data_IF_331527397282
#
_entry.id   IF_331527397282
#
_cell.length_a   1.000
_cell.length_b   1.000
_cell.length_c   1.000
_cell.angle_alpha   90.00
_cell.angle_beta   90.00
_cell.angle_gamma   90.00
#
_symmetry.space_group_name_H-M   'P 1'
#
loop_
_entity.id
_entity.type
_entity.pdbx_description
1 polymer ?
#
# COMPACT_ATOMS: atom_id res chain seq x y z
N UNK A 1 46.52 52.46 12.68
CA UNK A 1 46.95 51.18 11.03
C UNK A 1 46.12 50.37 11.85
N UNK A 2 45.79 50.11 13.15
CA UNK A 2 45.26 48.52 13.65
C UNK A 2 44.03 48.07 13.64
N UNK A 3 42.44 49.01 13.16
CA UNK A 3 41.41 48.83 13.74
C UNK A 3 40.42 47.97 12.37
N UNK A 4 41.00 48.63 11.19
CA UNK A 4 40.70 48.28 10.03
C UNK A 4 40.17 46.53 9.55
N UNK A 5 41.36 45.82 9.77
CA UNK A 5 41.73 44.66 9.80
C UNK A 5 40.71 43.37 10.53
N UNK A 6 40.43 44.01 11.44
CA UNK A 6 39.67 43.77 12.92
C UNK A 6 38.14 43.40 12.62
N UNK A 7 37.87 44.36 11.39
CA UNK A 7 36.51 44.80 11.32
C UNK A 7 36.22 43.80 9.75
N UNK A 8 37.01 43.76 9.23
CA UNK A 8 37.08 42.62 8.10
C UNK A 8 37.35 41.48 8.32
N UNK A 9 38.03 41.06 8.95
CA UNK A 9 37.80 39.64 9.53
C UNK A 9 36.57 38.82 10.31
N UNK A 10 36.28 39.93 11.30
CA UNK A 10 35.03 39.56 11.67
C UNK A 10 33.86 39.51 10.87
N UNK A 11 33.71 40.26 9.79
CA UNK A 11 32.72 40.18 8.61
C UNK A 11 32.84 38.98 7.77
N UNK A 12 33.95 38.77 7.83
CA UNK A 12 34.19 37.48 6.72
C UNK A 12 34.00 36.40 7.64
N UNK A 13 33.87 36.25 8.69
CA UNK A 13 34.03 35.22 10.04
C UNK A 13 32.45 35.01 9.65
N UNK A 14 31.57 35.97 9.95
CA UNK A 14 30.60 35.87 10.26
C UNK A 14 30.07 35.32 8.59
N UNK A 15 30.25 35.87 7.64
CA UNK A 15 29.49 35.36 6.35
C UNK A 15 29.82 34.42 6.24
N UNK A 16 30.63 33.66 6.22
CA UNK A 16 31.38 31.81 6.16
C UNK A 16 30.20 31.38 7.27
N UNK A 17 30.27 31.70 8.39
CA UNK A 17 29.33 30.65 9.57
C UNK A 17 27.77 31.03 9.33
N UNK A 18 27.04 32.21 8.36
CA UNK A 18 26.38 32.50 7.76
C UNK A 18 26.16 31.63 6.62
N UNK A 19 26.57 31.55 5.55
CA UNK A 19 26.84 30.72 4.66
C UNK A 19 26.72 29.04 5.19
N UNK A 20 27.21 28.57 5.29
CA UNK A 20 27.38 27.17 5.82
C UNK A 20 26.47 26.26 6.50
N UNK A 21 25.62 27.56 7.84
CA UNK A 21 24.32 27.48 7.75
C UNK A 21 23.36 27.16 7.35
N UNK A 22 23.52 28.35 6.17
CA UNK A 22 22.06 28.47 5.17
C UNK A 22 22.86 27.31 4.06
N UNK A 23 23.93 26.55 3.57
CA UNK A 23 23.85 25.93 2.58
C UNK A 23 23.45 24.55 3.66
N UNK A 24 23.92 24.16 5.00
CA UNK A 24 23.63 23.09 5.57
C UNK A 24 21.88 22.97 5.75
N UNK A 25 21.17 24.22 5.96
CA UNK A 25 19.69 24.36 5.92
C UNK A 25 19.33 23.87 4.42
N UNK A 26 19.62 24.41 3.57
CA UNK A 26 19.64 24.28 2.00
C UNK A 26 19.86 22.58 1.80
N UNK A 27 20.55 22.05 1.92
CA UNK A 27 20.95 20.70 1.74
C UNK A 27 19.63 19.72 2.59
N UNK A 28 19.70 19.98 3.97
CA UNK A 28 18.70 19.24 4.68
C UNK A 28 16.93 19.53 4.25
N UNK A 29 16.74 20.85 3.84
CA UNK A 29 14.80 21.06 3.30
C UNK A 29 15.08 21.29 1.88
N UNK A 30 15.86 21.61 0.85
CA UNK A 30 15.59 21.81 -0.28
C UNK A 30 15.28 19.94 -1.04
N UNK A 31 16.37 19.33 -0.93
CA UNK A 31 16.03 17.72 -1.68
C UNK A 31 14.11 17.20 -1.05
N UNK A 32 13.95 17.89 0.13
CA UNK A 32 12.71 17.44 0.61
C UNK A 32 11.70 18.36 0.24
N UNK A 33 11.92 19.61 -0.05
CA UNK A 33 11.49 20.78 -1.01
C UNK A 33 10.98 20.34 -2.12
N UNK A 34 12.40 20.17 -3.02
CA UNK A 34 12.55 19.56 -4.25
C UNK A 34 11.56 18.32 -4.44
N UNK A 35 12.08 17.80 -3.64
CA UNK A 35 11.25 16.07 -3.64
C UNK A 35 9.38 16.40 -3.48
N UNK A 36 8.92 16.95 -2.69
CA UNK A 36 7.61 17.31 -2.87
C UNK A 36 7.37 18.05 -3.43
N UNK A 37 8.14 19.07 -3.87
CA UNK A 37 7.33 20.29 -5.77
C UNK A 37 7.16 19.27 -6.79
N UNK A 38 8.73 18.48 -6.68
CA UNK A 38 8.26 17.41 -7.88
C UNK A 38 7.44 16.44 -8.19
N UNK A 39 7.00 16.03 -6.89
CA UNK A 39 6.79 14.83 -6.87
C UNK A 39 4.71 15.46 -6.86
N UNK A 40 3.95 16.56 -6.19
CA UNK A 40 3.44 17.73 -6.15
C UNK A 40 3.36 17.94 -7.82
N UNK A 41 4.53 18.18 -8.81
CA UNK A 41 3.86 18.58 -10.23
C UNK A 41 3.69 17.33 -10.49
N UNK A 42 4.91 16.15 -10.61
CA UNK A 42 3.85 14.55 -11.10
C UNK A 42 2.82 14.14 -10.52
N UNK A 43 2.19 14.39 -9.40
CA UNK A 43 1.57 14.37 -9.02
C UNK A 43 -0.16 14.57 -9.74
N UNK A 44 0.19 16.08 -10.11
CA UNK A 44 -0.87 16.73 -11.36
C UNK A 44 -1.27 16.37 -12.35
N UNK A 45 -0.12 15.67 -13.27
CA UNK A 45 -0.04 14.93 -13.99
C UNK A 45 -0.64 13.75 -14.79
N UNK A 46 -0.34 12.66 -13.63
CA UNK A 46 -0.68 11.59 -13.80
C UNK A 46 -1.82 10.81 -12.73
N UNK A 47 -2.45 10.98 -13.23
CA UNK A 47 -3.74 9.83 -12.41
C UNK A 47 -3.43 8.94 -11.23
N UNK A 48 -3.88 9.51 -10.15
CA UNK A 48 -3.11 8.71 -9.07
C UNK A 48 -4.22 7.40 -9.34
N UNK A 49 -3.91 6.26 -9.23
CA UNK A 49 -5.59 5.36 -8.92
C UNK A 49 -6.24 5.71 -7.32
N UNK A 50 -5.60 6.24 -6.16
CA UNK A 50 -6.29 6.99 -5.27
C UNK A 50 -7.54 7.74 -5.67
N UNK A 51 -7.25 8.73 -6.84
CA UNK A 51 -8.20 10.03 -7.32
C UNK A 51 -9.50 9.06 -8.08
N UNK A 52 -9.06 8.13 -8.59
CA UNK A 52 -10.04 7.33 -9.62
C UNK A 52 -10.77 6.69 -8.62
N UNK A 53 -10.46 5.84 -7.52
CA UNK A 53 -11.12 5.44 -6.37
C UNK A 53 -12.17 6.45 -5.24
N UNK A 54 -11.44 7.89 -5.51
CA UNK A 54 -12.34 8.78 -4.19
C UNK A 54 -13.08 9.35 -5.70
N UNK A 55 -13.10 9.25 -6.98
CA UNK A 55 -14.13 10.06 -7.74
C UNK A 55 -15.84 9.80 -7.08
N UNK A 56 -16.07 11.22 -6.64
CA UNK A 56 -17.30 10.94 -6.36
C UNK A 56 -17.53 10.45 -4.60
N UNK A 57 -16.48 10.24 -4.37
CA UNK A 57 -16.66 9.67 -2.90
C UNK A 57 -16.45 11.18 -2.06
N UNK A 58 -17.01 11.19 -0.94
CA UNK A 58 -16.52 12.28 0.38
C UNK A 58 -15.70 11.57 1.20
N UNK A 59 -15.12 10.54 1.34
CA UNK A 59 -14.43 9.99 2.44
C UNK A 59 -13.82 8.41 1.49
N UNK A 60 -12.80 7.98 2.12
CA UNK A 60 -12.24 6.53 1.72
C UNK A 60 -12.68 5.40 2.73
N UNK A 61 -13.57 4.88 2.28
CA UNK A 61 -13.77 3.44 2.74
C UNK A 61 -12.73 2.51 3.00
N UNK A 62 -12.28 2.22 4.10
CA UNK A 62 -11.19 0.64 4.15
C UNK A 62 -11.95 -0.10 4.67
N UNK A 63 -12.13 -1.77 4.14
CA UNK A 63 -12.32 -2.28 5.09
C UNK A 63 -11.15 -3.17 5.46
N UNK A 64 -10.88 -3.82 6.86
CA UNK A 64 -9.60 -4.13 7.31
C UNK A 64 -9.91 -5.57 7.84
N UNK A 65 -8.95 -6.91 7.27
CA UNK A 65 -9.25 -8.11 8.18
C UNK A 65 -9.03 -8.10 9.53
N UNK A 66 -9.08 -8.31 10.18
CA UNK A 66 -9.03 -8.71 11.38
C UNK A 66 -8.54 -10.40 11.83
N UNK A 67 -7.28 -10.49 12.40
CA UNK A 67 -7.04 -12.00 13.09
C UNK A 67 -7.12 -12.25 14.20
N UNK A 68 -7.85 -13.32 14.68
CA UNK A 68 -7.97 -13.41 15.84
C UNK A 68 -7.29 -14.38 16.30
N UNK A 69 -6.00 -15.22 16.06
CA UNK A 69 -4.84 -15.58 16.28
C UNK A 69 -4.30 -15.85 18.08
N UNK A 70 -4.37 -16.89 18.33
CA UNK A 70 -4.20 -17.62 20.02
C UNK A 70 -2.48 -17.46 20.51
N UNK A 71 -2.02 -17.50 19.40
CA UNK A 71 -0.67 -17.54 19.71
C UNK A 71 0.60 -16.17 19.02
N UNK A 72 0.22 -15.22 19.80
CA UNK A 72 1.75 -14.56 19.63
C UNK A 72 2.99 -15.21 20.26
N UNK A 73 3.76 -15.68 19.12
CA UNK A 73 4.72 -15.80 19.91
C UNK A 73 5.72 -14.79 20.02
N UNK A 74 5.88 -14.02 21.12
CA UNK A 74 7.04 -13.31 20.94
C UNK A 74 8.42 -13.90 20.53
N UNK A 75 9.23 -12.73 19.39
CA UNK A 75 10.50 -12.27 18.77
C UNK A 75 11.09 -12.20 20.65
N UNK A 76 11.83 -13.13 20.71
CA UNK A 76 12.99 -13.16 21.92
C UNK A 76 11.78 -13.74 23.24
N UNK A 77 13.08 -14.45 23.95
CA UNK A 77 12.72 -15.03 25.40
C UNK A 77 12.56 -14.59 26.16
N UNK A 78 10.78 -14.54 26.56
CA UNK A 78 9.93 -14.33 27.43
C UNK A 78 8.47 -14.58 27.54
N UNK A 79 7.91 -14.92 28.62
CA UNK A 79 6.59 -15.11 28.41
C UNK A 79 6.10 -14.65 27.58
N UNK A 80 4.98 -15.73 26.79
CA UNK A 80 3.81 -15.68 26.20
C UNK A 80 2.95 -14.32 26.21
N UNK A 81 2.32 -13.21 26.13
CA UNK A 81 2.14 -12.43 25.93
C UNK A 81 0.45 -13.29 25.28
N UNK A 82 -0.19 -13.15 27.17
CA UNK A 82 -1.40 -13.79 26.93
C UNK A 82 -2.49 -13.06 26.52
N UNK A 83 -2.99 -12.63 25.43
CA UNK A 83 -3.91 -11.52 25.10
C UNK A 83 -5.11 -11.99 25.17
N UNK A 84 -6.23 -11.18 25.32
CA UNK A 84 -7.74 -11.44 25.23
C UNK A 84 -8.29 -12.54 24.58
N UNK A 85 -9.06 -13.74 24.74
CA UNK A 85 -8.82 -14.63 23.53
C UNK A 85 -9.73 -14.50 22.41
N UNK A 86 -10.17 -12.55 22.28
CA UNK A 86 -10.72 -12.77 21.45
C UNK A 86 -10.64 -10.83 20.57
N UNK A 87 -9.52 -10.46 21.42
CA UNK A 87 -8.43 -9.19 20.59
C UNK A 87 -8.60 -9.52 19.10
N UNK A 88 -9.29 -8.46 18.64
CA UNK A 88 -8.99 -8.50 16.83
C UNK A 88 -7.46 -8.08 16.84
N UNK A 89 -6.93 -8.36 15.97
CA UNK A 89 -5.35 -8.00 15.45
C UNK A 89 -5.40 -7.73 14.32
N UNK A 90 -4.71 -6.33 13.74
CA UNK A 90 -4.41 -6.41 12.63
C UNK A 90 -3.09 -6.60 12.09
N UNK A 91 -2.71 -6.90 11.41
CA UNK A 91 -1.66 -7.89 10.60
C UNK A 91 -0.43 -6.58 10.20
N UNK A 92 0.41 -6.50 10.83
CA UNK A 92 1.18 -5.13 10.72
C UNK A 92 1.68 -4.81 9.37
N UNK A 93 1.69 -5.27 7.76
CA UNK A 93 1.45 -4.67 6.91
C UNK A 93 0.11 -4.20 6.53
N UNK A 94 -0.75 -4.53 7.18
CA UNK A 94 -2.05 -4.24 6.95
C UNK A 94 -2.45 -2.26 7.88
N UNK A 95 -1.92 -2.56 9.13
CA UNK A 95 -1.67 -1.40 9.90
C UNK A 95 -0.72 -0.19 9.27
N UNK A 96 0.43 -0.61 8.63
CA UNK A 96 1.10 0.25 7.86
C UNK A 96 0.34 0.67 5.96
N UNK A 97 -0.28 -0.16 5.58
CA UNK A 97 -0.70 0.15 4.54
C UNK A 97 -1.65 1.13 5.07
N UNK A 98 -2.58 0.94 5.91
CA UNK A 98 -3.83 1.66 6.60
C UNK A 98 -3.59 3.36 6.50
N UNK A 99 -2.12 3.30 7.55
CA UNK A 99 -1.37 4.55 7.48
C UNK A 99 -1.44 5.40 6.44
N UNK A 100 -0.77 4.35 5.39
CA UNK A 100 0.12 5.25 4.63
C UNK A 100 -1.06 5.87 3.25
N UNK A 101 -2.28 4.64 2.95
CA UNK A 101 -3.40 5.23 2.46
C UNK A 101 -4.14 6.55 3.17
N UNK A 102 -4.43 6.44 4.49
CA UNK A 102 -4.72 7.71 5.09
C UNK A 102 -4.08 8.97 5.36
N UNK A 103 -2.71 8.57 5.22
CA UNK A 103 -1.64 9.64 4.76
C UNK A 103 -1.81 10.81 3.27
N UNK A 104 -1.78 9.33 2.46
CA UNK A 104 -2.00 10.05 1.00
C UNK A 104 -3.27 10.69 0.84
N UNK A 105 -4.47 10.07 1.49
CA UNK A 105 -6.00 10.97 1.28
C UNK A 105 -5.72 12.43 2.04
N UNK A 106 -5.15 12.52 3.55
CA UNK A 106 -4.75 14.06 4.04
C UNK A 106 -3.33 14.71 3.03
N UNK A 107 -2.83 13.69 2.40
CA UNK A 107 -1.58 14.93 1.64
C UNK A 107 -2.07 15.62 0.61
N UNK A 108 -3.53 14.87 -0.02
CA UNK A 108 -3.95 15.53 -1.39
C UNK A 108 -5.02 16.28 -0.95
N UNK A 109 -5.95 16.11 -0.28
CA UNK A 109 -7.40 16.53 -0.09
C UNK A 109 -7.47 17.38 1.33
N UNK A 110 -6.20 17.25 2.38
CA UNK A 110 -6.53 18.00 3.61
C UNK A 110 -7.52 17.77 4.46
N UNK A 111 -8.17 18.31 5.12
CA UNK A 111 -9.67 18.43 5.54
C UNK A 111 -10.70 17.95 4.89
N UNK A 112 -10.52 18.26 3.67
CA UNK A 112 -11.75 17.48 2.83
C UNK A 112 -12.15 16.65 2.46
N UNK A 113 -11.70 15.79 2.48
CA UNK A 113 -12.16 14.26 2.81
C UNK A 113 -11.62 13.82 3.73
N UNK A 114 -12.35 12.54 4.55
CA UNK A 114 -11.80 11.81 5.46
C UNK A 114 -11.92 10.33 5.09
N UNK A 115 -10.97 9.62 5.55
CA UNK A 115 -10.78 8.37 5.85
C UNK A 115 -11.68 7.50 7.03
N UNK A 116 -12.33 7.01 6.42
CA UNK A 116 -13.35 5.66 7.00
C UNK A 116 -12.75 3.85 7.16
N UNK A 117 -12.42 3.38 8.73
CA UNK A 117 -11.83 2.41 8.70
C UNK A 117 -12.88 1.43 9.43
N UNK A 118 -13.20 0.38 8.82
CA UNK A 118 -13.98 -0.62 9.75
C UNK A 118 -13.50 -1.60 9.56
N UNK A 119 -14.16 -2.52 10.18
CA UNK A 119 -13.71 -4.04 10.37
C UNK A 119 -14.46 -5.02 9.23
N UNK A 120 -14.05 -5.99 8.19
CA UNK A 120 -14.62 -6.44 6.76
C UNK A 120 -15.57 -7.39 7.52
N UNK A 121 -15.81 -7.92 8.61
CA UNK A 121 -16.79 -8.74 9.22
C UNK A 121 -18.21 -7.78 9.57
N UNK A 122 -17.62 -6.60 9.60
CA UNK A 122 -18.64 -5.18 10.07
C UNK A 122 -18.73 -3.80 9.20
N UNK A 123 -18.16 -4.18 7.69
CA UNK A 123 -18.17 -3.35 7.07
C UNK A 123 -19.86 -2.27 6.43
N UNK A 124 -20.63 -2.80 7.06
CA UNK A 124 -21.92 -1.66 6.96
C UNK A 124 -22.13 -1.65 5.83
N UNK A 125 -22.56 -0.11 5.65
CA UNK A 125 -23.11 0.87 4.55
C UNK A 125 -22.00 0.73 3.72
N UNK A 126 -20.96 0.33 3.73
CA UNK A 126 -19.63 0.78 3.22
C UNK A 126 -19.26 0.11 1.78
N UNK A 127 -20.40 -1.10 1.75
CA UNK A 127 -20.56 -1.40 0.13
C UNK A 127 -21.35 -0.67 -0.74
N UNK A 128 -21.64 0.24 -0.05
CA UNK A 128 -22.38 1.06 -1.52
C UNK A 128 -21.56 2.31 -2.04
N UNK A 129 -20.15 1.73 -1.46
CA UNK A 129 -19.30 3.29 -2.24
C UNK A 129 -18.49 2.64 -2.13
N UNK A 130 -16.99 3.03 -3.35
CA UNK A 130 -15.83 2.96 -3.63
C UNK A 130 -14.85 2.60 -2.19
N UNK A 131 -14.34 1.51 -2.17
CA UNK A 131 -13.57 1.27 -0.97
C UNK A 131 -12.32 -0.05 -1.22
N UNK A 132 -11.63 0.38 -0.52
CA UNK A 132 -10.15 -0.51 -0.22
C UNK A 132 -10.67 -1.78 0.62
N UNK A 133 -10.06 -3.05 0.24
CA UNK A 133 -10.48 -4.34 1.29
C UNK A 133 -8.50 -4.18 0.97
N UNK A 134 -8.53 -4.61 2.75
CA UNK A 134 -7.29 -4.49 2.80
C UNK A 134 -6.68 -5.60 3.82
N UNK A 135 -6.04 -6.68 3.26
CA UNK A 135 -5.81 -7.88 4.12
C UNK A 135 -6.22 -9.27 2.58
N UNK A 136 -5.79 -10.58 2.84
CA UNK A 136 -5.71 -11.80 1.85
C UNK A 136 -6.85 -12.36 2.13
N UNK A 137 -7.33 -13.06 1.15
CA UNK A 137 -8.80 -13.89 1.27
C UNK A 137 -8.32 -15.10 2.70
N UNK A 138 -7.77 -15.85 3.28
CA UNK A 138 -7.24 -16.41 4.25
C UNK A 138 -8.10 -15.83 5.44
N UNK A 139 -7.90 -14.23 5.52
CA UNK A 139 -8.61 -13.59 6.87
C UNK A 139 -9.44 -12.51 6.57
N UNK A 140 -9.53 -11.77 5.21
CA UNK A 140 -10.58 -11.08 4.50
C UNK A 140 -11.98 -11.96 3.76
N UNK A 141 -12.64 -11.73 4.89
CA UNK A 141 -14.37 -12.34 4.22
C UNK A 141 -14.58 -11.46 2.57
N UNK A 142 -14.36 -10.62 2.27
CA UNK A 142 -14.94 -9.50 1.06
C UNK A 142 -13.77 -10.10 -0.14
N UNK A 143 -12.39 -10.63 0.26
CA UNK A 143 -11.63 -10.54 -0.56
C UNK A 143 -11.58 -12.48 -0.95
N UNK A 144 -12.43 -13.11 -0.18
CA UNK A 144 -12.59 -14.53 -0.18
C UNK A 144 -13.76 -14.69 -0.79
N UNK A 145 -14.49 -13.74 -0.84
CA UNK A 145 -15.95 -13.70 -1.51
C UNK A 145 -15.50 -13.70 -3.25
N UNK A 146 -14.58 -12.67 -3.53
CA UNK A 146 -14.23 -11.89 -4.62
C UNK A 146 -13.74 -13.17 -5.21
N UNK A 147 -13.03 -14.08 -4.78
CA UNK A 147 -12.24 -15.19 -4.95
C UNK A 147 -12.98 -16.17 -5.55
N UNK A 148 -13.29 -17.15 -4.55
CA UNK A 148 -13.96 -17.60 -4.25
C UNK A 148 -15.60 -17.67 -5.59
N UNK A 149 -15.87 -16.51 -5.92
CA UNK A 149 -16.58 -16.39 -7.07
C UNK A 149 -16.24 -16.47 -7.88
N UNK A 150 -15.17 -16.39 -8.33
CA UNK A 150 -13.89 -16.60 -9.67
C UNK A 150 -14.57 -15.28 -10.24
N UNK A 151 -14.60 -13.96 -9.52
CA UNK A 151 -15.14 -12.66 -10.34
C UNK A 151 -13.53 -11.95 -10.81
N UNK A 152 -12.01 -12.75 -10.32
CA UNK A 152 -10.99 -12.26 -11.56
C UNK A 152 -10.66 -13.61 -11.97
N UNK A 153 -10.84 -13.69 -12.84
CA UNK A 153 -10.81 -14.63 -14.05
C UNK A 153 -9.30 -14.83 -14.18
N UNK A 154 -9.05 -15.92 -14.14
CA UNK A 154 -7.73 -16.52 -14.63
C UNK A 154 -6.78 -16.56 -13.22
N UNK A 155 -7.20 -15.55 -12.06
CA UNK A 155 -6.56 -15.53 -10.84
C UNK A 155 -6.75 -16.26 -9.59
N UNK A 156 -6.22 -17.17 -8.98
CA UNK A 156 -6.19 -17.22 -7.22
C UNK A 156 -5.04 -17.91 -6.55
N UNK A 157 -5.53 -17.83 -5.54
CA UNK A 157 -4.48 -18.01 -4.68
C UNK A 157 -4.05 -19.24 -3.69
N UNK A 158 -3.31 -19.98 -4.07
CA UNK A 158 -3.59 -21.49 -3.23
C UNK A 158 -2.61 -21.95 -2.40
N UNK A 159 -3.11 -23.24 -1.79
CA UNK A 159 -2.73 -22.93 -0.69
C UNK A 159 -1.07 -23.49 -0.81
N UNK A 160 -0.25 -22.84 0.34
CA UNK A 160 1.43 -23.10 0.64
C UNK A 160 1.68 -21.21 0.32
N UNK A 161 0.93 -20.03 -0.06
CA UNK A 161 1.24 -18.87 -0.03
C UNK A 161 1.41 -19.03 -1.61
N UNK A 162 1.19 -19.23 -2.12
CA UNK A 162 1.20 -19.02 -3.74
C UNK A 162 -0.06 -18.20 -5.01
N UNK A 163 0.74 -17.04 -5.41
CA UNK A 163 -0.41 -16.48 -6.20
C UNK A 163 0.02 -16.63 -7.75
N UNK A 164 -1.16 -17.27 -8.19
CA UNK A 164 -1.39 -18.00 -9.80
C UNK A 164 -2.27 -16.79 -10.46
N UNK A 165 -1.45 -16.18 -11.59
CA UNK A 165 -1.89 -15.55 -12.54
C UNK A 165 -2.00 -16.22 -13.71
N UNK A 166 -3.17 -16.51 -14.80
CA UNK A 166 -3.13 -16.87 -15.83
C UNK A 166 -2.38 -18.19 -16.18
N UNK A 167 -2.15 -19.10 -14.93
CA UNK A 167 -1.05 -19.95 -15.30
C UNK A 167 0.22 -20.24 -14.53
N UNK A 168 0.74 -18.93 -14.66
CA UNK A 168 2.05 -18.38 -13.66
C UNK A 168 1.85 -18.49 -12.24
N UNK A 169 3.13 -18.62 -11.77
CA UNK A 169 2.94 -18.97 -10.25
C UNK A 169 3.74 -17.37 -10.07
N UNK A 170 3.39 -17.25 -8.71
CA UNK A 170 3.96 -16.56 -7.64
C UNK A 170 4.62 -16.75 -6.54
N UNK A 171 5.64 -16.65 -5.85
CA UNK A 171 6.18 -17.90 -4.67
C UNK A 171 6.90 -15.98 -3.72
N UNK A 172 6.61 -16.27 -2.61
CA UNK A 172 7.37 -15.85 -1.27
C UNK A 172 8.51 -16.45 -0.60
N UNK A 173 9.49 -16.17 -1.32
CA UNK A 173 10.95 -16.62 -1.12
C UNK A 173 11.55 -16.09 0.34
N UNK A 174 12.23 -17.63 0.66
CA UNK A 174 12.78 -17.64 2.20
C UNK A 174 14.16 -17.92 2.55
N UNK A 175 15.17 -17.77 3.17
CA UNK A 175 16.77 -17.90 3.21
C UNK A 175 16.49 -19.29 4.47
N UNK A 176 15.81 -20.40 3.59
CA UNK A 176 16.34 -21.83 4.02
C UNK A 176 14.66 -22.44 3.54
N UNK A 177 15.15 -23.78 3.82
CA UNK A 177 13.76 -24.59 3.65
C UNK A 177 12.88 -24.88 4.76
N UNK A 178 12.52 -24.43 5.73
CA UNK A 178 11.85 -24.49 6.46
C UNK A 178 10.86 -22.85 6.76
N UNK A 179 10.14 -23.33 7.50
CA UNK A 179 8.42 -22.14 7.49
C UNK A 179 8.85 -21.22 8.38
N UNK A 180 9.84 -21.43 9.38
CA UNK A 180 10.38 -19.98 10.36
C UNK A 180 11.27 -19.75 9.69
N UNK A 181 12.31 -20.16 8.73
CA UNK A 181 13.34 -19.04 7.75
C UNK A 181 12.84 -17.95 7.19
N UNK A 182 13.73 -17.00 7.65
CA UNK A 182 13.42 -15.35 7.27
C UNK A 182 12.92 -15.44 5.83
N UNK A 183 11.95 -14.71 5.48
CA UNK A 183 11.54 -14.08 4.02
C UNK A 183 12.58 -13.51 3.58
N UNK A 184 13.09 -13.31 2.54
CA UNK A 184 14.09 -13.11 1.60
C UNK A 184 12.88 -12.09 0.49
N UNK A 185 11.78 -12.90 0.21
CA UNK A 185 10.56 -12.06 -0.19
C UNK A 185 9.53 -12.38 -0.63
N UNK A 186 8.30 -11.30 -0.78
CA UNK A 186 7.02 -10.99 -0.52
C UNK A 186 6.68 -11.08 -1.81
N UNK A 187 5.62 -11.79 -1.97
CA UNK A 187 4.27 -10.83 -3.13
C UNK A 187 3.14 -10.15 -2.33
N UNK A 188 2.52 -8.99 -3.29
CA UNK A 188 1.77 -8.20 -3.23
C UNK A 188 0.89 -8.05 -4.47
N UNK A 189 -0.35 -8.17 -4.02
CA UNK A 189 -1.16 -8.30 -4.68
C UNK A 189 -2.17 -6.97 -5.01
N UNK A 190 -2.28 -6.55 -5.89
CA UNK A 190 -3.13 -5.17 -6.58
C UNK A 190 -4.36 -5.90 -7.01
N UNK A 191 -5.81 -5.95 -7.10
CA UNK A 191 -6.53 -6.03 -7.81
C UNK A 191 -7.85 -4.94 -7.86
N UNK A 192 -8.29 -3.97 -9.21
CA UNK A 192 -8.60 -3.36 -9.35
C UNK A 192 -10.01 -4.06 -9.77
N UNK A 193 -10.87 -2.99 -9.15
CA UNK A 193 -12.61 -3.87 -10.33
C UNK A 193 -13.65 -3.06 -9.92
N UNK A 194 -14.68 -3.55 -10.48
CA UNK A 194 -16.01 -2.89 -10.50
C UNK A 194 -16.38 -3.22 -8.67
N UNK A 195 -16.70 -2.79 -8.11
CA UNK A 195 -17.39 -3.34 -6.88
C UNK A 195 -18.80 -4.25 -7.16
N UNK A 196 -18.28 -5.32 -6.77
CA UNK A 196 -19.21 -6.76 -7.18
C UNK A 196 -20.65 -6.50 -6.65
N UNK A 197 -20.92 -5.76 -5.38
CA UNK A 197 -22.18 -5.52 -4.32
C UNK A 197 -22.67 -3.72 -4.85
N UNK A 198 -22.01 -2.85 -5.85
CA UNK A 198 -22.53 -1.77 -6.34
C UNK A 198 -21.45 -1.34 -7.35
N UNK A 199 -21.75 -1.61 -8.60
CA UNK A 199 -21.12 -1.69 -9.86
C UNK A 199 -20.99 -0.01 -10.69
N UNK A 200 -21.75 0.89 -9.79
CA UNK A 200 -21.57 2.30 -9.99
C UNK A 200 -20.04 2.62 -9.63
N UNK A 201 -20.03 1.54 -8.44
CA UNK A 201 -18.34 1.32 -7.87
C UNK A 201 -17.09 1.53 -8.10
N UNK A 202 -16.28 1.47 -7.59
CA UNK A 202 -14.99 0.77 -7.61
C UNK A 202 -14.31 -0.14 -6.44
N UNK A 203 -14.19 -1.43 -6.69
CA UNK A 203 -13.34 -2.31 -5.37
C UNK A 203 -11.79 -2.22 -5.78
N UNK A 204 -11.15 -1.82 -4.56
CA UNK A 204 -9.85 -2.27 -4.95
C UNK A 204 -8.96 -2.93 -3.39
N UNK A 205 -8.64 -4.05 -3.96
CA UNK A 205 -7.88 -5.32 -2.93
C UNK A 205 -6.61 -4.82 -2.98
N UNK A 206 -6.06 -5.05 -1.76
CA UNK A 206 -4.41 -4.11 -1.56
C UNK A 206 -4.15 -5.90 -0.45
N UNK A 207 -3.54 -6.86 -0.90
CA UNK A 207 -2.87 -7.93 0.22
C UNK A 207 -1.32 -8.72 -0.24
N UNK A 208 -1.02 -9.43 0.83
CA UNK A 208 0.46 -9.89 0.27
C UNK A 208 0.13 -10.93 0.94
N UNK A 209 0.70 -12.32 0.27
CA UNK A 209 0.45 -13.41 0.59
C UNK A 209 1.34 -13.40 2.63
N UNK A 210 2.06 -12.47 2.66
CA UNK A 210 2.75 -12.03 3.72
C UNK A 210 2.39 -10.33 4.26
N UNK A 211 2.93 -10.10 5.75
CA UNK A 211 2.83 -8.61 5.70
C UNK A 211 3.85 -8.14 4.99
N UNK A 212 4.73 -7.91 4.55
CA UNK A 212 5.57 -7.01 4.01
C UNK A 212 4.55 -7.21 2.32
N UNK A 213 4.33 -8.16 1.83
CA UNK A 213 3.87 -7.76 0.62
C UNK A 213 2.46 -7.04 0.39
N UNK A 214 1.52 -7.12 1.75
CA UNK A 214 0.70 -6.29 1.73
C UNK A 214 1.08 -4.41 1.81
N UNK A 215 1.92 -4.11 2.45
CA UNK A 215 3.02 -3.26 2.44
C UNK A 215 3.35 -2.63 1.28
N UNK A 216 4.11 -3.70 0.69
CA UNK A 216 4.41 -3.35 -1.15
C UNK A 216 3.21 -3.26 -1.88
N UNK A 217 2.13 -4.40 -1.56
CA UNK A 217 1.07 -3.51 -2.46
C UNK A 217 0.38 -2.23 -2.52
N UNK A 218 0.87 -1.76 -1.45
CA UNK A 218 -0.30 -0.33 -1.23
C UNK A 218 0.76 0.72 -1.42
N UNK A 219 2.35 0.54 -1.31
CA UNK A 219 2.96 1.22 -2.10
C UNK A 219 3.10 1.20 -3.51
N UNK A 220 3.03 0.44 -3.92
CA UNK A 220 2.78 0.23 -5.46
C UNK A 220 1.63 1.29 -5.81
N UNK A 221 0.61 0.78 -5.29
CA UNK A 221 -0.94 1.53 -5.53
C UNK A 221 -0.45 2.93 -5.30
N UNK A 222 0.18 3.29 -4.32
CA UNK A 222 -0.12 4.99 -3.83
C UNK A 222 1.28 5.31 -5.32
N UNK A 223 1.95 4.72 -5.50
CA UNK A 223 3.26 5.21 -6.46
C UNK A 223 3.90 5.95 -5.62
N UNK A 224 4.53 5.21 -4.13
CA UNK A 224 5.35 6.25 -3.45
C UNK A 224 7.05 5.71 -3.81
N UNK A 225 7.18 4.31 -4.67
CA UNK A 225 8.47 4.38 -5.05
C UNK A 225 8.26 2.45 -5.66
N UNK A 226 8.74 2.52 -7.31
CA UNK A 226 8.40 1.28 -7.65
C UNK A 226 9.41 1.18 -8.96
N UNK A 227 10.22 0.79 -8.60
CA UNK A 227 11.18 -0.14 -9.53
C UNK A 227 10.85 -0.28 -11.25
N UNK A 228 10.12 -0.80 -11.56
CA UNK A 228 9.40 -0.93 -12.98
C UNK A 228 8.47 0.50 -13.43
N UNK A 229 9.08 0.92 -14.19
CA UNK A 229 8.06 2.34 -14.61
C UNK A 229 7.38 2.38 -15.55
N UNK A 230 7.70 0.94 -16.57
CA UNK A 230 6.76 0.51 -17.91
C UNK A 230 5.53 0.25 -17.31
N UNK A 231 5.59 -1.30 -16.36
CA UNK A 231 3.88 -1.59 -15.52
C UNK A 231 3.93 -0.72 -14.31
N UNK A 232 3.99 -0.01 -14.49
CA UNK A 232 3.58 1.12 -12.94
C UNK A 232 2.78 2.17 -14.31
N UNK A 233 3.15 2.35 -15.08
CA UNK A 233 2.34 2.95 -16.16
C UNK A 233 1.27 2.23 -17.12
N UNK A 234 1.83 1.09 -17.22
CA UNK A 234 0.66 -0.18 -17.30
C UNK A 234 -0.74 -0.09 -16.52
N UNK A 235 -0.17 -0.22 -15.39
CA UNK A 235 -1.13 -0.28 -14.54
C UNK A 235 -2.47 0.95 -14.17
N UNK A 236 -1.40 1.86 -14.30
CA UNK A 236 -2.24 3.46 -14.28
C UNK A 236 -3.17 3.73 -15.16
N UNK A 237 -2.65 3.13 -16.49
CA UNK A 237 -3.23 3.45 -18.00
C UNK A 237 -4.54 2.90 -17.94
N UNK A 238 -4.91 1.46 -17.24
CA UNK A 238 -6.04 0.40 -16.99
C UNK A 238 -6.85 0.65 -16.19
N UNK A 239 -5.93 1.65 -15.11
CA UNK A 239 -7.25 2.38 -13.91
C UNK A 239 -7.92 3.28 -14.40
N UNK A 240 -6.51 4.23 -15.04
CA UNK A 240 -7.88 5.53 -15.73
C UNK A 240 -8.58 5.26 -16.61
N UNK A 241 -8.40 3.85 -17.51
CA UNK A 241 -9.12 3.38 -18.77
C UNK A 241 -10.72 3.05 -17.46
N UNK A 242 -11.23 3.12 -16.50
CA UNK A 242 -11.77 2.09 -15.75
C UNK A 242 -11.80 0.48 -16.10
N UNK A 243 -10.83 0.19 -16.70
CA UNK A 243 -10.66 -1.58 -16.85
C UNK A 243 -10.17 -1.99 -15.43
N UNK A 244 -11.05 -3.40 -15.32
CA UNK A 244 -10.32 -4.14 -14.51
C UNK A 244 -8.93 -4.90 -14.44
N UNK A 245 -8.60 -4.44 -13.70
CA UNK A 245 -6.86 -5.09 -13.94
C UNK A 245 -6.24 -5.71 -12.58
N UNK A 246 -5.45 -6.52 -12.69
CA UNK A 246 -4.68 -7.30 -11.72
C UNK A 246 -3.41 -6.86 -11.66
N UNK A 247 -2.43 -6.32 -10.76
CA UNK A 247 -0.81 -6.35 -10.58
C UNK A 247 -0.58 -7.44 -9.81
N UNK A 248 0.97 -7.84 -9.98
CA UNK A 248 0.91 -8.84 -8.98
C UNK A 248 2.68 -7.65 -8.62
N UNK A 249 2.99 -7.78 -7.65
CA UNK A 249 4.25 -6.50 -6.78
C UNK A 249 4.96 -7.48 -6.16
N UNK A 250 6.18 -7.68 -6.17
CA UNK A 250 7.02 -8.62 -5.77
C UNK A 250 8.00 -7.19 -4.64
N UNK A 251 8.48 -8.03 -3.45
CA UNK A 251 9.43 -6.90 -2.74
C UNK A 251 10.49 -7.48 -1.93
N UNK A 252 11.47 -7.27 -2.17
CA UNK A 252 12.86 -8.33 -1.22
C UNK A 252 12.65 -7.58 0.41
N UNK A 253 12.98 -8.47 1.24
CA UNK A 253 13.09 -8.07 2.59
C UNK A 253 14.09 -8.64 3.28
N UNK A 254 14.93 -7.11 3.78
CA UNK A 254 16.67 -7.62 4.50
C UNK A 254 16.68 -7.16 5.89
N UNK A 255 16.60 -8.15 6.61
CA UNK A 255 16.62 -8.37 8.21
C UNK A 255 15.40 -7.22 8.35
N UNK A 256 15.42 -6.26 8.94
CA UNK A 256 13.64 -5.27 9.09
C UNK A 256 13.31 -4.36 8.02
N UNK A 257 14.21 -4.38 7.01
CA UNK A 257 14.01 -3.62 5.50
C UNK A 257 12.97 -3.95 4.55
N UNK A 258 12.19 -3.47 4.16
CA UNK A 258 11.20 -3.76 3.15
C UNK A 258 11.54 -3.14 1.97
N UNK A 259 12.39 -3.35 0.88
CA UNK A 259 13.09 -2.96 -0.53
C UNK A 259 11.44 -2.53 -1.20
N UNK A 260 12.29 -1.89 -2.28
CA UNK A 260 11.37 -0.72 -3.13
C UNK A 260 10.61 -2.20 -3.80
N UNK A 261 9.33 -2.00 -3.73
CA UNK A 261 8.27 -2.68 -4.66
C UNK A 261 8.91 -3.12 -6.54
N UNK A 262 8.50 -3.77 -6.77
CA UNK A 262 8.80 -3.76 -8.05
C UNK A 262 7.69 -4.72 -8.82
N UNK A 263 6.68 -4.37 -9.92
CA UNK A 263 5.78 -4.80 -10.26
C UNK A 263 6.19 -5.91 -11.58
N UNK A 264 5.85 -6.64 -11.13
CA UNK A 264 6.29 -8.17 -12.17
C UNK A 264 5.34 -8.67 -13.25
N UNK A 265 3.96 -8.36 -13.03
CA UNK A 265 3.00 -8.22 -13.56
C UNK A 265 1.54 -7.80 -13.98
N UNK A 266 1.40 -6.82 -15.18
CA UNK A 266 -0.16 -6.23 -14.88
C UNK A 266 -0.89 -6.99 -16.06
N UNK A 267 -1.95 -6.90 -15.52
CA UNK A 267 -2.98 -7.61 -16.69
C UNK A 267 -4.86 -7.17 -16.62
N UNK A 268 -5.26 -6.52 -17.90
CA UNK A 268 -6.38 -5.94 -17.37
C UNK A 268 -7.15 -8.04 -17.58
N UNK A 269 -8.52 -7.81 -16.74
CA UNK A 269 -9.40 -8.95 -16.85
C UNK A 269 -11.05 -8.26 -17.26
N UNK A 270 -12.17 -9.27 -17.84
CA UNK A 270 -13.18 -9.36 -17.85
C UNK A 270 -14.01 -9.57 -16.38
N UNK A 271 -14.70 -8.70 -15.71
CA UNK A 271 -15.49 -8.83 -14.50
C UNK A 271 -16.69 -9.74 -15.31
N UNK A 272 -17.14 -10.77 -14.55
CA UNK A 272 -17.86 -11.73 -14.54
C UNK A 272 -18.94 -11.59 -14.42
N UNK A 273 -20.07 -10.99 -14.14
CA UNK A 273 -21.50 -10.60 -14.03
C UNK A 273 -21.80 -12.05 -13.11
N UNK A 274 -22.26 -12.02 -12.06
CA UNK A 274 -22.45 -13.33 -11.17
C UNK A 274 -23.48 -12.51 -10.35
N UNK A 275 -24.91 -13.02 -10.52
CA UNK A 275 -26.21 -12.27 -9.75
C UNK A 275 -25.51 -12.56 -8.56
N UNK A 276 -25.30 -11.53 -7.39
CA UNK A 276 -25.24 -11.21 -6.00
C UNK A 276 -26.35 -12.13 -5.27
N UNK A 277 -25.51 -13.35 -4.47
CA UNK A 277 -26.18 -13.56 -2.79
C UNK A 277 -25.91 -12.12 -2.44
N UNK A 278 -27.06 -12.08 -1.31
CA UNK A 278 -27.58 -10.73 -0.41
C UNK A 278 -25.78 -10.42 -0.02
N UNK A 279 -24.99 -9.34 -0.01
CA UNK A 279 -24.03 -9.09 0.99
C UNK A 279 -24.25 -9.79 2.11
N UNK A 280 -22.84 -10.76 2.30
CA UNK A 280 -22.52 -11.69 4.05
C UNK A 280 -22.93 -10.91 5.02
#
# INVERSE_FOLDING_TARGET
MGSVNGYLATHAAIALVVGTVLAGLAELFFPRFVNRTVHRIRRGFILDPLVNLMKGETSLHIAVATTTHPAFHRLGSGDPITLPENAPFLPFGQAMGMADLRGAVNDRYGKKRSVEIDYADRFGLGWKHSFVALGGPYVHPIVKDVLDRGLVQGFAVEDGPVVKDEGERFHASRDGTTPESPLTTDIGVIIWMRNPYNESRKLCILFGLWPPGTFAAVDAFLNRSVADAKLQRKFRRLVRSGQDCVAIVETSISALTIGVPTIRKVRSFTYQHRPTSPAP
#
